data_IF_029141015463
#
_entry.id   IF_029141015463
#
_cell.length_a   1.000
_cell.length_b   1.000
_cell.length_c   1.000
_cell.angle_alpha   90.00
_cell.angle_beta   90.00
_cell.angle_gamma   90.00
#
_symmetry.space_group_name_H-M   'P 1'
#
loop_
_entity.id
_entity.type
_entity.pdbx_description
1 polymer ?
#
# COMPACT_ATOMS: atom_id res chain seq x y z
N UNK A 1 2.53 27.85 -11.59
CA UNK A 1 3.36 28.84 -11.89
C UNK A 1 3.44 29.59 -10.51
N UNK A 2 4.04 30.27 -10.77
CA UNK A 2 4.25 31.70 -9.48
C UNK A 2 4.13 32.67 -9.98
N UNK A 3 2.59 33.74 -10.06
CA UNK A 3 2.94 35.20 -10.29
C UNK A 3 2.26 35.65 -9.21
N UNK A 4 3.83 37.23 -9.25
CA UNK A 4 3.18 38.04 -8.28
C UNK A 4 3.80 36.95 -6.20
N UNK A 5 4.47 35.87 -6.49
CA UNK A 5 4.56 35.50 -5.36
C UNK A 5 3.65 34.52 -5.12
N UNK A 6 2.40 33.88 -6.01
CA UNK A 6 1.40 33.52 -5.46
C UNK A 6 1.32 31.99 -6.38
N UNK A 7 1.39 30.67 -5.76
CA UNK A 7 1.46 29.95 -6.62
C UNK A 7 0.18 29.49 -7.51
N UNK A 8 -0.17 29.19 -8.86
CA UNK A 8 -1.06 29.41 -9.74
C UNK A 8 -0.44 27.84 -10.42
N UNK A 9 -1.97 27.02 -10.25
CA UNK A 9 -2.26 25.74 -10.94
C UNK A 9 -2.53 26.12 -12.68
N UNK A 10 -1.68 25.41 -13.30
CA UNK A 10 -2.21 26.03 -14.60
C UNK A 10 -2.54 24.38 -15.29
N UNK A 11 -4.13 24.54 -15.83
CA UNK A 11 -5.02 23.63 -15.88
C UNK A 11 -4.17 23.32 -17.92
N UNK A 12 -3.84 24.07 -18.21
CA UNK A 12 -3.50 24.26 -19.59
C UNK A 12 -2.18 24.19 -20.23
N UNK A 13 -1.14 23.91 -21.44
CA UNK A 13 -0.35 24.98 -22.09
C UNK A 13 -0.34 25.99 -22.19
N UNK A 14 -1.37 25.89 -23.18
CA UNK A 14 -2.24 27.77 -23.98
C UNK A 14 -2.01 28.22 -22.92
N UNK A 15 -2.46 28.67 -21.75
CA UNK A 15 -2.65 29.18 -20.71
C UNK A 15 -0.86 29.70 -20.87
N UNK A 16 0.43 29.17 -20.58
CA UNK A 16 1.76 29.40 -20.78
C UNK A 16 2.05 29.93 -22.26
N UNK A 17 1.41 29.69 -23.36
CA UNK A 17 1.91 29.93 -24.66
C UNK A 17 1.36 31.12 -25.03
N UNK A 18 0.07 31.76 -24.42
CA UNK A 18 -0.76 33.11 -24.37
C UNK A 18 -0.30 34.09 -23.73
N UNK A 19 0.78 33.82 -22.96
CA UNK A 19 1.73 34.70 -22.21
C UNK A 19 2.51 35.65 -23.41
N UNK A 20 2.20 36.69 -23.06
CA UNK A 20 2.48 37.95 -23.50
C UNK A 20 4.32 37.83 -23.95
N UNK A 21 5.02 37.88 -23.05
CA UNK A 21 6.37 37.32 -23.01
C UNK A 21 7.09 36.28 -23.31
N UNK A 22 6.23 35.07 -23.84
CA UNK A 22 6.53 33.65 -23.95
C UNK A 22 6.63 33.54 -25.10
N UNK A 23 8.71 33.46 -25.61
CA UNK A 23 8.76 32.50 -26.74
C UNK A 23 9.39 31.24 -26.93
N UNK A 24 8.30 30.26 -27.72
CA UNK A 24 9.02 29.21 -28.02
C UNK A 24 9.94 28.73 -28.16
N UNK A 25 11.43 29.41 -28.94
CA UNK A 25 12.51 29.55 -29.47
C UNK A 25 13.27 30.37 -29.24
N UNK A 26 13.80 30.64 -28.06
CA UNK A 26 14.58 31.52 -27.31
C UNK A 26 15.64 31.42 -27.37
N UNK A 27 16.53 32.82 -28.01
CA UNK A 27 17.52 32.64 -27.88
C UNK A 27 18.50 32.62 -26.73
N UNK A 28 18.93 32.12 -25.91
CA UNK A 28 19.68 32.27 -24.88
C UNK A 28 20.84 32.76 -24.75
N UNK A 29 21.81 33.04 -25.61
CA UNK A 29 23.36 33.82 -26.18
C UNK A 29 22.90 35.05 -25.46
N UNK A 30 23.38 35.42 -24.15
CA UNK A 30 23.85 36.33 -23.55
C UNK A 30 22.61 36.91 -22.59
N UNK A 31 21.92 35.97 -22.73
CA UNK A 31 20.85 36.03 -21.18
C UNK A 31 21.37 35.97 -20.04
N UNK A 32 21.30 36.46 -19.04
CA UNK A 32 20.77 36.13 -17.72
C UNK A 32 19.32 35.50 -17.36
N UNK A 33 19.74 34.58 -16.47
CA UNK A 33 18.32 34.16 -15.63
C UNK A 33 17.93 35.12 -14.74
N UNK A 34 16.61 35.52 -14.85
CA UNK A 34 16.09 36.39 -13.79
C UNK A 34 15.36 35.84 -12.35
N UNK A 35 14.46 34.86 -13.19
CA UNK A 35 13.54 33.89 -12.22
C UNK A 35 13.08 32.95 -12.64
N UNK A 36 13.06 31.64 -12.43
CA UNK A 36 12.00 30.46 -12.50
C UNK A 36 10.62 31.25 -11.94
N UNK A 37 9.48 31.08 -13.03
CA UNK A 37 8.01 30.85 -12.74
C UNK A 37 7.20 29.86 -12.95
N UNK A 38 7.53 28.96 -13.26
CA UNK A 38 6.69 27.69 -13.50
C UNK A 38 8.02 26.41 -13.23
N UNK A 39 7.11 25.23 -13.08
CA UNK A 39 7.72 23.96 -12.87
C UNK A 39 7.08 23.03 -13.34
N UNK A 40 7.51 22.02 -14.12
CA UNK A 40 6.41 21.02 -14.12
C UNK A 40 7.52 19.97 -14.43
N UNK A 41 6.84 18.54 -14.09
CA UNK A 41 7.52 17.19 -14.06
C UNK A 41 6.38 15.85 -14.44
N UNK A 42 6.93 15.35 -15.26
CA UNK A 42 5.52 13.95 -15.36
C UNK A 42 4.52 14.19 -16.91
N UNK A 43 4.87 15.65 -17.45
CA UNK A 43 4.36 15.81 -18.36
C UNK A 43 4.26 14.88 -19.76
N UNK A 44 3.90 14.84 -20.75
CA UNK A 44 3.43 14.82 -22.01
C UNK A 44 5.14 15.21 -22.05
N UNK A 45 5.96 14.61 -23.52
CA UNK A 45 7.37 14.89 -23.71
C UNK A 45 7.15 16.08 -24.50
N UNK A 46 7.82 17.41 -23.94
CA UNK A 46 7.79 19.02 -24.90
C UNK A 46 9.29 18.85 -25.51
N UNK A 47 8.94 19.61 -26.71
CA UNK A 47 10.00 20.06 -27.11
C UNK A 47 10.99 21.47 -25.50
N UNK A 48 12.26 21.62 -25.88
CA UNK A 48 12.56 22.52 -25.20
C UNK A 48 12.73 24.04 -25.61
N UNK A 49 12.01 25.16 -25.57
CA UNK A 49 12.06 26.27 -25.83
C UNK A 49 13.26 26.96 -26.02
N UNK A 50 14.82 26.84 -26.09
CA UNK A 50 15.54 27.06 -26.61
C UNK A 50 15.91 27.00 -27.91
N UNK A 51 15.78 27.84 -28.61
CA UNK A 51 16.76 27.54 -29.98
C UNK A 51 17.92 26.97 -30.56
N UNK A 52 18.45 26.54 -29.45
CA UNK A 52 19.57 25.66 -30.19
C UNK A 52 19.52 24.40 -29.56
N UNK A 53 18.73 23.87 -28.76
CA UNK A 53 18.54 22.80 -28.07
C UNK A 53 17.22 22.06 -28.38
N UNK A 54 15.76 22.33 -28.60
CA UNK A 54 14.37 21.50 -29.30
C UNK A 54 15.20 20.11 -28.93
N UNK A 55 15.53 19.92 -27.70
CA UNK A 55 15.42 17.72 -26.98
C UNK A 55 14.25 18.23 -26.40
N UNK A 56 13.65 16.79 -26.69
CA UNK A 56 12.48 16.42 -26.27
C UNK A 56 12.75 16.11 -24.59
N UNK A 57 11.82 16.86 -23.29
CA UNK A 57 11.71 16.63 -22.38
C UNK A 57 10.11 16.80 -21.47
N UNK A 58 10.12 15.82 -20.31
CA UNK A 58 9.00 15.57 -19.26
C UNK A 58 9.58 16.68 -17.99
N UNK A 59 10.45 16.80 -17.59
CA UNK A 59 10.51 17.66 -16.20
C UNK A 59 11.38 18.59 -16.58
N UNK A 60 10.73 20.10 -16.49
CA UNK A 60 11.55 21.62 -16.44
C UNK A 60 11.04 22.48 -15.58
N UNK A 61 11.35 23.64 -16.48
CA UNK A 61 10.92 24.66 -15.57
C UNK A 61 10.54 25.85 -17.00
N UNK A 62 9.69 27.15 -16.39
CA UNK A 62 9.35 27.95 -17.04
C UNK A 62 10.32 29.31 -16.31
N UNK A 63 11.01 29.43 -17.03
CA UNK A 63 12.50 31.17 -16.81
C UNK A 63 12.20 32.77 -17.48
N UNK A 64 12.35 33.02 -16.18
CA UNK A 64 12.63 34.22 -16.77
C UNK A 64 13.83 35.22 -17.12
N UNK A 65 14.21 35.92 -18.41
CA UNK A 65 15.50 36.16 -18.42
C UNK A 65 15.28 37.87 -18.12
N UNK A 66 16.63 38.29 -17.83
CA UNK A 66 16.51 39.89 -17.29
C UNK A 66 15.71 40.75 -18.13
N UNK A 67 15.84 40.67 -19.42
CA UNK A 67 14.81 41.65 -20.29
C UNK A 67 13.40 40.84 -20.91
N UNK A 68 12.97 39.94 -19.06
CA UNK A 68 11.56 40.03 -19.29
C UNK A 68 11.10 39.13 -20.14
N UNK A 69 11.96 38.42 -20.93
CA UNK A 69 11.32 37.28 -21.74
C UNK A 69 10.92 35.43 -21.04
N UNK A 70 9.87 34.99 -21.75
CA UNK A 70 9.86 33.65 -20.58
C UNK A 70 9.89 32.56 -22.00
N UNK A 71 10.17 31.58 -21.53
CA UNK A 71 10.70 30.33 -22.02
C UNK A 71 10.38 28.91 -21.42
N UNK A 72 9.91 27.78 -21.87
CA UNK A 72 10.24 26.70 -20.83
C UNK A 72 11.52 25.99 -21.74
N UNK A 73 11.93 25.48 -20.42
CA UNK A 73 13.36 25.18 -20.55
C UNK A 73 13.45 23.66 -19.78
N UNK A 74 13.52 22.57 -20.64
CA UNK A 74 14.03 21.05 -20.16
C UNK A 74 15.35 21.21 -19.16
N UNK A 75 14.76 20.89 -17.86
CA UNK A 75 16.12 20.46 -16.80
C UNK A 75 17.15 20.39 -17.29
N UNK A 76 17.69 19.02 -18.02
CA UNK A 76 18.97 19.43 -18.20
C UNK A 76 19.68 19.94 -19.08
N UNK A 77 19.04 21.03 -19.89
CA UNK A 77 19.50 22.24 -20.51
C UNK A 77 19.46 23.93 -19.47
N UNK A 78 18.60 23.70 -18.30
CA UNK A 78 18.27 25.03 -17.75
C UNK A 78 19.76 24.40 -16.34
N UNK A 79 19.94 22.93 -15.88
CA UNK A 79 21.33 23.00 -15.33
C UNK A 79 22.74 23.46 -16.19
N UNK A 80 22.83 23.34 -17.70
CA UNK A 80 23.86 23.40 -18.27
C UNK A 80 24.16 24.65 -18.62
N UNK A 81 22.65 25.58 -18.96
CA UNK A 81 23.45 26.90 -19.34
C UNK A 81 23.29 28.08 -17.70
N UNK A 82 22.10 27.81 -16.88
CA UNK A 82 22.51 28.59 -15.77
C UNK A 82 22.95 27.64 -14.45
N UNK A 83 23.29 26.45 -14.85
CA UNK A 83 24.24 26.03 -13.46
C UNK A 83 23.83 25.92 -12.24
N UNK A 84 23.98 25.73 -10.91
CA UNK A 84 23.84 25.59 -9.76
C UNK A 84 22.78 26.73 -9.43
N UNK A 85 22.49 27.84 -9.89
CA UNK A 85 21.51 28.92 -9.81
C UNK A 85 20.05 28.30 -10.64
N UNK A 86 19.78 27.65 -11.13
CA UNK A 86 19.10 26.95 -11.88
C UNK A 86 18.40 25.78 -10.99
N UNK A 87 19.40 24.85 -11.18
CA UNK A 87 19.10 23.55 -9.92
C UNK A 87 18.66 24.07 -8.44
N UNK A 88 19.14 24.97 -8.17
CA UNK A 88 18.67 25.63 -6.72
C UNK A 88 17.11 25.99 -6.49
N UNK A 89 16.94 27.17 -7.61
CA UNK A 89 15.17 27.76 -8.05
C UNK A 89 14.65 26.65 -8.32
N UNK A 90 14.77 25.28 -8.98
CA UNK A 90 13.69 24.43 -9.21
C UNK A 90 13.21 23.36 -8.02
N UNK A 91 14.58 23.25 -7.02
CA UNK A 91 13.93 22.91 -5.95
C UNK A 91 13.47 23.73 -4.74
N UNK A 92 13.31 24.84 -4.41
CA UNK A 92 12.94 25.73 -3.81
C UNK A 92 11.70 25.93 -4.17
N UNK A 93 11.29 25.48 -5.61
CA UNK A 93 9.81 26.37 -6.25
C UNK A 93 9.22 24.62 -5.97
N UNK A 94 9.98 23.65 -6.20
CA UNK A 94 9.47 22.16 -5.90
C UNK A 94 8.41 22.30 -4.26
N UNK A 95 9.49 22.66 -3.64
CA UNK A 95 9.24 22.56 -2.00
C UNK A 95 8.14 23.49 -1.56
N UNK A 96 7.58 24.39 -2.84
CA UNK A 96 6.76 25.61 -2.21
C UNK A 96 5.25 24.97 -3.03
N UNK A 97 6.00 24.13 -4.17
CA UNK A 97 4.31 23.37 -4.77
C UNK A 97 4.16 22.46 -4.13
N UNK A 98 4.78 21.61 -3.19
CA UNK A 98 4.42 20.75 -2.83
C UNK A 98 3.81 20.99 -1.53
N UNK A 99 3.98 21.85 -1.12
CA UNK A 99 3.63 22.54 0.37
C UNK A 99 2.56 23.06 0.06
N UNK A 100 1.88 23.59 -1.31
CA UNK A 100 1.04 24.09 -1.31
C UNK A 100 -0.31 23.18 -1.81
N UNK A 101 0.47 21.64 -2.60
CA UNK A 101 -0.80 20.62 -2.09
C UNK A 101 -0.67 19.73 -1.06
N UNK A 102 0.22 19.80 -0.33
CA UNK A 102 -0.04 19.11 1.14
C UNK A 102 -1.09 19.94 2.10
N UNK A 103 -1.31 21.31 1.79
CA UNK A 103 -2.21 21.83 2.50
C UNK A 103 -2.99 22.20 1.96
N UNK A 104 -3.54 22.05 0.66
CA UNK A 104 -5.04 22.13 0.01
C UNK A 104 -5.44 20.44 0.69
N UNK A 105 -4.54 19.37 0.12
CA UNK A 105 -4.80 18.08 1.05
C UNK A 105 -5.02 18.18 2.65
N UNK A 106 -4.28 18.84 3.26
CA UNK A 106 -5.04 18.80 4.76
C UNK A 106 -6.26 19.42 5.28
N UNK A 107 -6.21 20.59 4.50
CA UNK A 107 -7.95 22.10 4.15
C UNK A 107 -9.32 20.85 3.58
N UNK A 108 -8.80 20.41 3.17
CA UNK A 108 -9.98 19.44 2.46
C UNK A 108 -10.05 18.04 3.05
N UNK A 109 -9.28 17.68 3.58
CA UNK A 109 -9.57 16.42 4.52
C UNK A 109 -9.79 16.80 5.59
N UNK A 110 -9.54 18.27 6.57
CA UNK A 110 -9.81 18.38 7.91
C UNK A 110 -11.69 19.00 7.78
N UNK A 111 -12.08 19.36 6.26
CA UNK A 111 -13.07 19.51 6.49
C UNK A 111 -14.35 18.74 6.46
N UNK A 112 -13.73 17.37 6.27
CA UNK A 112 -14.51 16.22 6.09
C UNK A 112 -14.32 15.19 7.76
N UNK A 113 -13.25 16.01 8.64
CA UNK A 113 -13.15 15.26 10.01
C UNK A 113 -14.35 14.14 10.42
N UNK A 114 -15.09 14.38 10.33
CA UNK A 114 -16.42 13.74 10.99
C UNK A 114 -17.18 12.86 10.46
N UNK A 115 -16.51 12.62 8.77
CA UNK A 115 -16.90 11.39 8.08
C UNK A 115 -15.39 10.68 8.51
N UNK A 116 -14.62 11.11 8.17
CA UNK A 116 -12.87 10.04 8.74
C UNK A 116 -13.54 9.75 10.21
N UNK A 117 -13.90 10.48 11.06
CA UNK A 117 -13.68 9.52 12.58
C UNK A 117 -15.39 8.35 12.07
N UNK A 118 -16.58 8.92 11.42
CA UNK A 118 -17.52 7.90 11.43
C UNK A 118 -17.09 6.35 10.61
N UNK A 119 -16.13 6.73 9.77
CA UNK A 119 -15.48 5.47 9.08
C UNK A 119 -15.05 4.57 9.99
N UNK A 120 -13.77 5.27 10.39
CA UNK A 120 -13.17 4.35 11.20
C UNK A 120 -13.95 3.74 12.91
N UNK A 121 -14.97 4.69 13.48
CA UNK A 121 -15.71 4.10 14.44
C UNK A 121 -16.43 2.52 13.63
N UNK A 122 -16.89 2.59 12.54
CA UNK A 122 -17.87 1.87 12.23
C UNK A 122 -16.32 0.50 11.44
N UNK A 123 -15.36 0.52 11.04
CA UNK A 123 -14.40 -0.38 11.43
C UNK A 123 -14.32 -0.96 12.78
N UNK A 124 -14.03 -0.52 13.93
CA UNK A 124 -14.22 -0.86 14.86
C UNK A 124 -15.39 -1.52 16.10
N UNK A 125 -16.26 -0.57 15.58
CA UNK A 125 -17.90 -1.61 15.99
C UNK A 125 -18.22 -2.93 16.44
N UNK A 126 -18.80 -3.37 17.01
CA UNK A 126 -19.32 -4.64 17.27
C UNK A 126 -18.86 -6.04 17.49
N UNK A 127 -19.25 -7.10 17.22
CA UNK A 127 -18.35 -7.96 17.68
C UNK A 127 -17.29 -8.52 16.82
N UNK A 128 -17.53 -7.94 15.05
CA UNK A 128 -16.62 -8.28 14.04
C UNK A 128 -15.34 -6.80 14.06
N UNK A 129 -15.28 -5.72 15.09
CA UNK A 129 -14.54 -4.86 14.99
C UNK A 129 -13.36 -5.31 14.64
N UNK A 130 -12.31 -4.01 13.73
CA UNK A 130 -10.81 -4.57 13.31
C UNK A 130 -10.20 -5.12 14.09
N UNK A 131 -9.92 -4.12 15.64
CA UNK A 131 -9.23 -5.02 16.52
C UNK A 131 -9.38 -6.36 17.33
N UNK A 132 -10.45 -6.16 17.39
CA UNK A 132 -10.56 -8.15 17.53
C UNK A 132 -10.49 -8.78 16.95
N UNK A 133 -10.94 -8.65 15.76
CA UNK A 133 -10.45 -9.50 14.38
C UNK A 133 -8.88 -9.56 14.52
N UNK A 134 -7.94 -8.29 14.83
CA UNK A 134 -6.57 -8.22 15.01
C UNK A 134 -6.29 -9.25 16.30
N UNK A 135 -6.97 -9.19 16.90
CA UNK A 135 -6.07 -9.78 18.39
C UNK A 135 -6.58 -11.63 17.73
N UNK A 136 -7.86 -12.07 17.04
CA UNK A 136 -8.43 -13.31 16.78
C UNK A 136 -6.98 -13.64 15.60
N UNK A 137 -6.78 -12.90 14.88
CA UNK A 137 -5.49 -13.08 14.31
C UNK A 137 -4.36 -13.25 14.79
N UNK A 138 -3.83 -12.51 15.92
CA UNK A 138 -2.73 -13.05 16.43
C UNK A 138 -2.60 -13.91 17.38
N UNK A 139 -4.34 -14.60 17.47
CA UNK A 139 -4.31 -15.68 18.78
C UNK A 139 -4.18 -17.23 17.81
N UNK A 140 -4.21 -17.15 16.77
CA UNK A 140 -4.19 -18.13 15.93
C UNK A 140 -3.08 -18.53 15.16
N UNK A 141 -2.06 -16.92 15.29
CA UNK A 141 -0.36 -17.69 15.19
C UNK A 141 0.39 -17.89 16.26
N UNK A 142 -0.09 -17.83 17.37
CA UNK A 142 0.25 -17.92 18.76
C UNK A 142 0.60 -19.43 18.99
N UNK A 143 1.40 -20.36 19.13
CA UNK A 143 1.10 -21.63 19.71
C UNK A 143 0.77 -22.23 21.23
N UNK A 144 0.80 -21.31 21.49
CA UNK A 144 0.21 -21.16 23.06
C UNK A 144 -1.21 -21.33 22.90
N UNK A 145 -1.80 -20.49 21.92
CA UNK A 145 -3.33 -20.44 21.82
C UNK A 145 -4.24 -21.54 20.41
N UNK A 146 -3.30 -21.57 20.02
CA UNK A 146 -3.59 -22.14 18.89
C UNK A 146 -2.70 -23.71 18.26
N UNK A 147 -2.25 -23.90 19.10
CA UNK A 147 -1.26 -25.07 19.16
C UNK A 147 0.03 -25.03 17.95
N UNK A 148 0.88 -25.80 18.25
CA UNK A 148 2.22 -25.13 17.53
C UNK A 148 2.10 -25.48 15.95
N UNK A 149 1.44 -26.55 16.00
CA UNK A 149 1.24 -27.44 14.52
C UNK A 149 0.84 -26.38 13.79
N UNK A 150 -0.62 -26.30 14.05
CA UNK A 150 -1.73 -25.31 13.52
C UNK A 150 -0.98 -23.82 13.13
N UNK A 151 -0.48 -23.04 13.85
CA UNK A 151 0.20 -21.88 14.29
C UNK A 151 1.23 -21.83 12.86
N UNK A 152 2.01 -22.49 13.13
CA UNK A 152 3.37 -22.92 11.89
C UNK A 152 2.51 -23.23 10.47
N UNK A 153 1.54 -24.34 10.59
CA UNK A 153 1.34 -24.73 9.29
C UNK A 153 0.27 -23.59 8.43
N UNK A 154 -0.34 -22.98 9.06
CA UNK A 154 -1.37 -21.47 8.72
C UNK A 154 -0.27 -20.34 8.17
N UNK A 155 0.94 -19.67 9.11
CA UNK A 155 1.22 -19.30 8.54
C UNK A 155 2.35 -19.54 7.15
N UNK A 156 2.61 -20.69 7.25
CA UNK A 156 3.78 -21.40 5.98
C UNK A 156 2.36 -21.19 4.77
N UNK A 157 1.37 -21.69 4.56
CA UNK A 157 0.34 -21.70 3.79
C UNK A 157 0.04 -20.77 3.45
N UNK A 158 -0.19 -19.58 4.12
CA UNK A 158 -0.34 -18.51 3.67
C UNK A 158 0.84 -17.68 2.91
N UNK A 159 1.30 -17.79 3.65
CA UNK A 159 3.08 -17.22 2.85
C UNK A 159 3.54 -18.52 1.66
N UNK A 160 3.23 -19.28 1.21
CA UNK A 160 3.27 -20.09 -0.14
C UNK A 160 2.19 -19.45 -0.96
N UNK A 161 0.90 -18.90 -0.62
CA UNK A 161 -0.28 -18.97 -1.20
C UNK A 161 -1.28 -20.28 -1.53
N UNK A 162 -0.94 -20.90 -0.53
CA UNK A 162 -1.56 -22.49 -0.51
C UNK A 162 -2.82 -22.49 0.29
N UNK A 163 -4.08 -22.60 -0.32
CA UNK A 163 -5.25 -22.92 0.36
C UNK A 163 -5.78 -24.22 0.59
N UNK A 164 -5.41 -25.33 0.03
CA UNK A 164 -6.04 -26.60 -0.13
C UNK A 164 -4.78 -27.15 1.30
N UNK A 165 -6.04 -27.99 1.89
CA UNK A 165 -5.61 -28.47 3.05
C UNK A 165 -5.53 -29.93 2.39
N UNK A 166 -4.37 -30.94 2.63
CA UNK A 166 -3.98 -32.01 2.55
C UNK A 166 -4.03 -33.00 3.65
N UNK A 167 -4.20 -34.44 3.52
CA UNK A 167 -3.63 -35.45 4.59
C UNK A 167 -2.92 -36.17 4.02
N UNK A 168 -1.91 -37.07 4.59
CA UNK A 168 -1.61 -38.67 4.11
C UNK A 168 -2.46 -39.68 4.93
N UNK A 169 -2.83 -40.61 4.38
CA UNK A 169 -3.65 -41.71 4.41
C UNK A 169 -3.05 -42.94 4.39
N UNK A 170 -3.08 -44.33 4.74
CA UNK A 170 -2.53 -45.19 4.64
C UNK A 170 -3.68 -45.83 3.97
N UNK A 171 -3.23 -46.78 2.72
CA UNK A 171 -4.66 -47.13 2.22
C UNK A 171 -4.06 -48.78 1.68
N UNK A 172 -4.90 -49.57 1.89
CA UNK A 172 -4.90 -50.88 1.36
C UNK A 172 -4.48 -51.25 -0.57
N UNK A 173 -3.06 -51.65 -0.63
CA UNK A 173 -3.22 -51.87 -2.22
C UNK A 173 -4.15 -52.60 -2.72
N UNK A 174 -5.09 -52.57 -3.96
CA UNK A 174 -5.66 -53.16 -4.68
C UNK A 174 -4.62 -54.51 -5.45
N UNK A 175 -5.29 -55.65 -5.58
CA UNK A 175 -4.63 -56.74 -6.08
C UNK A 175 -3.93 -56.10 -7.40
N UNK A 176 -4.30 -55.47 -8.42
CA UNK A 176 -3.70 -55.09 -9.39
C UNK A 176 -2.66 -53.78 -9.25
N UNK A 177 -2.62 -53.45 -8.49
CA UNK A 177 -1.14 -52.31 -7.71
C UNK A 177 -0.32 -53.48 -6.39
N UNK A 178 -0.73 -54.81 -6.41
CA UNK A 178 0.44 -55.33 -5.78
C UNK A 178 1.72 -55.94 -7.11
N UNK A 179 2.90 -56.13 -6.37
CA UNK A 179 4.07 -56.33 -7.26
C UNK A 179 3.96 -58.32 -7.04
N UNK A 180 4.57 -59.31 -7.99
CA UNK A 180 4.33 -60.52 -8.13
C UNK A 180 4.81 -61.25 -6.24
N UNK A 181 5.90 -60.63 -5.83
CA UNK A 181 6.12 -60.67 -4.55
C UNK A 181 5.21 -60.45 -3.76
N UNK A 182 4.89 -59.40 -3.43
CA UNK A 182 3.63 -58.94 -2.75
C UNK A 182 2.73 -59.68 -2.84
N UNK A 183 2.16 -59.97 -4.00
CA UNK A 183 0.82 -60.78 -3.79
C UNK A 183 0.95 -62.09 -3.54
N UNK A 184 2.18 -62.96 -3.30
CA UNK A 184 2.86 -64.33 -2.89
C UNK A 184 2.71 -64.09 -1.41
N UNK A 185 3.06 -63.33 -1.26
CA UNK A 185 2.81 -63.32 0.43
C UNK A 185 1.81 -63.29 1.40
N UNK A 186 0.92 -62.97 1.00
CA UNK A 186 -0.88 -63.33 1.52
C UNK A 186 -1.03 -61.83 2.53
N UNK A 187 -0.09 -61.53 2.75
CA UNK A 187 -0.19 -59.99 3.45
C UNK A 187 -0.89 -58.69 3.26
N UNK A 188 -1.64 -58.21 3.93
CA UNK A 188 -2.44 -56.67 3.42
C UNK A 188 -0.43 -55.81 3.30
N UNK A 189 -0.79 -55.02 2.02
CA UNK A 189 0.11 -54.40 1.88
C UNK A 189 -0.53 -52.88 1.61
N UNK A 190 0.26 -51.80 2.04
CA UNK A 190 -0.53 -50.62 1.95
C UNK A 190 0.72 -49.59 1.42
N UNK A 191 -0.41 -48.46 0.77
CA UNK A 191 0.45 -47.10 0.36
C UNK A 191 0.05 -45.77 0.92
N UNK A 192 0.61 -45.15 1.20
CA UNK A 192 0.47 -43.61 1.01
C UNK A 192 -0.83 -42.91 -0.27
N UNK A 193 -1.23 -42.52 0.14
CA UNK A 193 -2.41 -41.90 -0.65
C UNK A 193 -2.47 -40.30 0.17
N UNK A 194 -2.51 -39.16 -1.07
CA UNK A 194 -2.93 -37.84 -0.70
C UNK A 194 -4.15 -37.75 -0.64
N UNK A 195 -4.99 -37.07 0.53
CA UNK A 195 -6.62 -36.67 0.72
C UNK A 195 -6.97 -35.28 0.52
N UNK A 196 -7.57 -34.58 -0.02
CA UNK A 196 -7.60 -33.53 0.05
C UNK A 196 -8.82 -33.39 1.69
N UNK A 197 -8.41 -32.71 2.46
CA UNK A 197 -9.23 -32.28 3.70
C UNK A 197 -10.06 -31.35 3.51
N UNK A 198 -9.85 -30.30 2.45
CA UNK A 198 -10.96 -28.99 2.35
C UNK A 198 -9.69 -28.05 1.49
N UNK A 199 -10.56 -26.97 2.07
CA UNK A 199 -10.11 -25.31 0.90
C UNK A 199 -9.85 -24.56 2.22
N UNK A 200 -9.09 -23.65 2.95
CA UNK A 200 -9.18 -22.57 3.48
C UNK A 200 -9.18 -20.88 2.87
N UNK A 201 -10.14 -19.94 3.23
CA UNK A 201 -10.41 -19.34 2.27
C UNK A 201 -9.54 -18.07 2.84
N UNK A 202 -9.18 -17.04 2.32
CA UNK A 202 -9.02 -15.64 3.05
C UNK A 202 -7.37 -15.72 3.56
N UNK A 203 -6.62 -17.08 3.65
CA UNK A 203 -5.58 -17.12 4.00
C UNK A 203 -4.86 -16.18 4.20
N UNK A 204 -4.49 -14.78 3.25
CA UNK A 204 -3.98 -13.72 2.79
C UNK A 204 -3.74 -13.36 4.31
N UNK A 205 -4.86 -12.80 4.90
CA UNK A 205 -5.07 -11.76 6.21
C UNK A 205 -3.77 -12.42 7.55
N UNK A 206 -3.16 -13.61 7.20
CA UNK A 206 -2.29 -14.13 7.85
C UNK A 206 -0.89 -13.54 7.46
N UNK A 207 -0.71 -12.79 6.72
CA UNK A 207 0.50 -11.82 6.18
C UNK A 207 0.58 -11.17 6.78
N UNK A 208 2.11 -10.54 7.07
CA UNK A 208 2.23 -9.17 7.89
C UNK A 208 2.10 -8.27 7.29
N UNK A 209 1.92 -8.29 5.83
CA UNK A 209 1.40 -6.73 4.68
C UNK A 209 0.13 -6.33 5.60
N UNK A 210 -0.51 -7.87 5.80
CA UNK A 210 -2.52 -7.38 5.72
C UNK A 210 -2.56 -7.01 7.87
N UNK A 211 -1.55 -6.52 8.49
CA UNK A 211 -1.39 -6.26 9.84
C UNK A 211 -2.80 -5.16 9.94
N UNK A 212 -3.49 -5.80 10.57
CA UNK A 212 -5.38 -5.36 10.85
C UNK A 212 -4.96 -3.76 12.07
N UNK A 213 -4.10 -4.63 12.71
CA UNK A 213 -3.74 -3.89 13.90
C UNK A 213 -2.98 -2.38 13.59
N UNK A 214 -2.19 -2.61 12.91
CA UNK A 214 -1.28 -1.80 12.58
C UNK A 214 -1.65 -0.54 11.46
N UNK A 215 -2.33 -1.18 10.69
CA UNK A 215 -2.76 -0.39 9.58
C UNK A 215 -4.01 0.62 10.53
N UNK A 216 -5.45 -0.41 11.62
CA UNK A 216 -6.24 0.84 12.41
C UNK A 216 -5.35 1.61 12.83
N UNK A 217 -4.43 1.31 13.73
CA UNK A 217 -3.91 2.26 14.84
C UNK A 217 -2.89 3.37 14.15
N UNK A 218 -1.47 2.77 13.49
CA UNK A 218 -0.96 3.73 12.88
C UNK A 218 -1.46 4.82 11.44
N UNK A 219 -1.88 3.42 10.59
CA UNK A 219 -2.18 4.60 9.24
C UNK A 219 -3.60 4.95 9.73
N UNK A 220 -4.36 4.73 10.10
CA UNK A 220 -5.67 5.10 10.04
C UNK A 220 -5.88 6.54 11.62
N UNK A 221 -5.98 5.65 12.89
CA UNK A 221 -6.79 6.77 13.92
C UNK A 221 -5.18 7.26 14.21
N UNK A 222 -4.43 7.36 14.15
CA UNK A 222 -3.19 8.38 14.49
C UNK A 222 -3.35 9.16 13.28
N UNK A 223 -3.45 9.11 11.91
CA UNK A 223 -3.80 9.92 10.90
C UNK A 223 -4.88 10.93 11.35
N UNK A 224 -6.28 10.69 11.40
CA UNK A 224 -7.37 11.10 11.79
C UNK A 224 -6.84 12.16 13.50
N UNK A 225 -6.19 11.53 13.97
CA UNK A 225 -5.82 11.89 15.36
C UNK A 225 -4.73 13.15 15.44
N UNK A 226 -3.76 12.81 14.05
CA UNK A 226 -2.84 14.13 13.51
C UNK A 226 -3.66 15.34 13.02
N UNK A 227 -4.61 15.02 12.44
CA UNK A 227 -5.38 15.97 11.46
C UNK A 227 -6.42 17.05 12.35
N UNK A 228 -7.20 16.38 12.70
CA UNK A 228 -8.03 16.73 14.02
C UNK A 228 -6.87 18.11 15.15
N UNK A 229 -5.97 17.85 15.23
CA UNK A 229 -5.11 18.13 16.50
C UNK A 229 -4.02 19.15 15.84
N UNK A 230 -4.08 19.66 14.47
CA UNK A 230 -3.68 20.33 13.42
C UNK A 230 -3.83 21.68 13.28
N UNK A 231 -3.91 22.48 13.93
CA UNK A 231 -4.13 24.14 13.40
C UNK A 231 -3.18 24.43 11.85
N UNK A 232 -3.94 24.91 11.03
CA UNK A 232 -3.21 25.34 9.22
C UNK A 232 -3.30 26.87 9.81
N UNK A 233 -3.48 27.43 10.58
CA UNK A 233 -2.67 29.08 10.80
C UNK A 233 -1.73 28.96 11.54
N UNK A 234 -1.48 28.35 12.48
CA UNK A 234 0.01 28.01 13.46
C UNK A 234 0.62 27.16 12.92
N UNK A 235 0.88 26.12 12.37
CA UNK A 235 1.34 24.52 12.02
C UNK A 235 2.67 25.01 10.98
N UNK A 236 3.77 24.71 11.47
CA UNK A 236 5.22 24.90 10.48
C UNK A 236 4.81 23.98 9.38
N UNK A 237 5.80 24.59 8.26
CA UNK A 237 5.75 23.67 6.77
C UNK A 237 5.76 22.13 6.66
N UNK A 238 6.73 21.80 8.02
CA UNK A 238 6.92 20.68 8.44
C UNK A 238 5.83 19.63 8.92
N UNK A 239 5.34 20.09 9.49
CA UNK A 239 4.18 19.58 10.22
C UNK A 239 3.24 19.55 8.78
N UNK A 240 2.58 20.78 8.25
CA UNK A 240 1.67 20.18 7.17
C UNK A 240 1.83 19.20 5.91
N UNK A 241 3.44 19.04 5.70
CA UNK A 241 3.86 18.22 5.05
C UNK A 241 4.13 17.08 5.26
N UNK A 242 3.90 16.55 6.66
CA UNK A 242 4.00 15.09 7.47
C UNK A 242 2.24 14.79 7.53
N UNK A 243 2.01 15.42 7.81
CA UNK A 243 0.16 15.19 7.86
C UNK A 243 -0.28 14.99 6.29
N UNK A 244 0.00 15.96 5.72
CA UNK A 244 -0.67 16.47 4.24
C UNK A 244 0.36 14.71 3.69
N UNK A 245 1.36 14.26 3.71
CA UNK A 245 1.51 12.84 3.25
C UNK A 245 0.54 11.57 3.60
N UNK A 246 0.48 11.80 4.87
CA UNK A 246 -0.19 10.48 5.41
C UNK A 246 -2.14 10.98 5.20
N UNK A 247 -2.60 12.17 5.38
CA UNK A 247 -3.93 12.24 4.89
C UNK A 247 -4.25 12.10 3.29
N UNK A 248 -3.32 11.73 2.53
CA UNK A 248 -3.59 11.64 0.97
C UNK A 248 -3.63 10.16 1.10
N UNK A 249 -3.56 9.32 1.38
CA UNK A 249 -3.74 8.27 1.43
C UNK A 249 -4.56 7.25 1.94
N UNK A 250 -5.66 8.41 3.23
CA UNK A 250 -6.40 8.21 4.10
C UNK A 250 -7.59 7.17 3.45
N UNK A 251 -8.29 7.93 2.83
CA UNK A 251 -9.28 7.47 1.37
C UNK A 251 -9.43 5.55 1.22
N UNK A 252 -8.08 5.52 0.64
CA UNK A 252 -7.45 4.09 0.48
C UNK A 252 -7.42 3.15 1.56
N UNK A 253 -6.65 3.99 2.30
CA UNK A 253 -6.29 2.95 3.60
C UNK A 253 -7.94 2.59 4.43
N UNK A 254 -8.35 3.76 4.60
CA UNK A 254 -9.86 3.02 4.71
C UNK A 254 -10.77 2.07 4.15
N UNK A 255 -10.56 1.90 2.89
CA UNK A 255 -11.24 1.26 1.88
C UNK A 255 -10.47 0.01 2.35
N UNK A 256 -8.86 -0.14 2.44
CA UNK A 256 -8.10 -0.85 2.37
C UNK A 256 -8.36 -1.97 3.79
N UNK A 257 -8.55 -1.26 4.90
CA UNK A 257 -9.17 -1.54 6.02
C UNK A 257 -10.53 -2.49 6.10
N UNK A 258 -11.69 -1.80 5.64
CA UNK A 258 -12.28 -2.48 5.16
C UNK A 258 -12.28 -3.59 4.33
N UNK A 259 -11.84 -3.77 3.52
CA UNK A 259 -11.70 -4.80 2.62
C UNK A 259 -11.01 -6.08 3.50
N UNK A 260 -10.05 -5.93 3.95
CA UNK A 260 -9.04 -6.73 4.84
C UNK A 260 -10.37 -7.58 6.01
N UNK A 261 -11.04 -6.71 6.70
CA UNK A 261 -11.61 -6.85 7.78
C UNK A 261 -12.88 -7.85 6.95
N UNK A 262 -13.81 -7.63 6.10
CA UNK A 262 -14.65 -8.52 5.54
C UNK A 262 -13.56 -10.28 5.24
N UNK A 263 -12.15 -9.84 4.98
CA UNK A 263 -11.63 -11.06 4.34
C UNK A 263 -11.30 -11.47 5.93
N UNK A 264 -11.21 -11.12 6.86
CA UNK A 264 -10.50 -11.51 8.10
C UNK A 264 -11.98 -12.47 8.93
N UNK A 265 -13.13 -11.67 8.63
CA UNK A 265 -14.62 -12.11 9.10
C UNK A 265 -14.56 -13.40 8.26
N UNK A 266 -14.60 -13.61 7.02
CA UNK A 266 -14.46 -14.93 6.66
C UNK A 266 -13.28 -15.76 6.58
N UNK A 267 -12.11 -15.40 7.39
CA UNK A 267 -11.45 -16.23 7.26
C UNK A 267 -11.79 -16.97 9.14
N UNK A 268 -12.14 -16.31 9.79
CA UNK A 268 -11.98 -16.64 11.39
C UNK A 268 -13.33 -17.39 11.47
N UNK A 269 -13.61 -18.04 10.84
CA UNK A 269 -14.95 -19.14 11.01
C UNK A 269 -14.60 -20.51 10.82
N UNK A 270 -15.45 -21.21 11.82
CA UNK A 270 -15.23 -22.91 12.30
C UNK A 270 -14.97 -23.79 11.08
N UNK A 271 -16.16 -23.57 10.05
CA UNK A 271 -16.10 -24.35 8.77
C UNK A 271 -15.05 -23.60 7.90
N UNK A 272 -14.39 -22.70 7.92
CA UNK A 272 -13.41 -22.22 7.40
C UNK A 272 -11.83 -23.14 7.63
N UNK A 273 -11.93 -22.88 8.75
CA UNK A 273 -10.54 -23.41 9.93
C UNK A 273 -10.85 -25.00 9.67
N UNK A 274 -11.82 -25.55 9.94
CA UNK A 274 -12.13 -27.05 10.15
C UNK A 274 -11.29 -28.14 9.34
N UNK A 275 -10.94 -27.73 8.27
CA UNK A 275 -10.10 -28.45 7.27
C UNK A 275 -8.39 -28.75 7.72
N UNK A 276 -7.96 -27.98 8.49
CA UNK A 276 -6.46 -27.67 9.71
C UNK A 276 -6.71 -28.93 10.21
N UNK A 277 -7.85 -28.71 11.43
CA UNK A 277 -8.24 -29.88 12.29
C UNK A 277 -8.10 -31.22 11.56
N UNK A 278 -9.08 -31.39 10.55
CA UNK A 278 -8.80 -32.85 10.11
C UNK A 278 -7.60 -33.55 9.31
N UNK A 279 -6.92 -32.02 9.57
CA UNK A 279 -5.72 -32.47 8.21
C UNK A 279 -4.24 -33.34 10.16
N UNK A 280 -5.03 -32.85 11.07
CA UNK A 280 -4.46 -33.26 12.52
C UNK A 280 -4.47 -34.07 12.95
N UNK A 281 -5.92 -34.49 12.98
CA UNK A 281 -6.49 -35.85 13.49
C UNK A 281 -5.54 -37.17 13.22
N UNK A 282 -4.85 -37.82 12.31
CA UNK A 282 -4.31 -39.06 12.18
C UNK A 282 -2.74 -38.74 12.28
N UNK A 283 -2.61 -37.35 12.51
CA UNK A 283 -0.78 -37.33 12.56
C UNK A 283 -0.46 -37.97 14.11
N UNK A 284 -0.61 -39.06 14.32
CA UNK A 284 0.44 -39.31 15.48
C UNK A 284 1.97 -38.55 15.73
N UNK A 285 2.75 -37.62 15.24
CA UNK A 285 3.51 -36.89 15.50
C UNK A 285 2.69 -35.64 15.86
N UNK A 286 1.58 -35.13 16.08
CA UNK A 286 1.16 -34.29 16.76
C UNK A 286 0.46 -34.18 18.42
N UNK A 287 0.74 -33.85 19.36
CA UNK A 287 0.46 -33.60 20.13
C UNK A 287 -1.16 -33.75 21.03
N UNK A 288 -1.59 -34.22 21.44
CA UNK A 288 -3.00 -34.20 22.05
C UNK A 288 -3.03 -32.86 22.58
N UNK A 289 -2.15 -32.00 22.62
CA UNK A 289 -2.87 -30.41 23.69
C UNK A 289 -2.77 -29.95 22.64
N UNK A 290 -1.77 -30.10 21.87
CA UNK A 290 -1.67 -29.31 20.13
C UNK A 290 -3.19 -28.95 19.56
N UNK A 291 -3.65 -30.33 19.22
CA UNK A 291 -5.13 -30.98 18.92
C UNK A 291 -6.19 -29.87 19.89
N UNK A 292 -5.92 -30.24 20.93
CA UNK A 292 -6.98 -29.72 21.75
C UNK A 292 -6.75 -27.95 21.61
N UNK A 293 -5.62 -27.27 21.90
CA UNK A 293 -5.77 -25.83 21.67
C UNK A 293 -6.19 -25.12 20.48
N UNK A 294 -6.28 -26.11 19.39
CA UNK A 294 -6.85 -25.69 18.03
C UNK A 294 -7.80 -25.63 17.91
N UNK A 295 -8.57 -26.79 18.39
CA UNK A 295 -10.00 -27.56 18.37
C UNK A 295 -10.76 -26.13 18.96
N UNK A 296 -9.96 -26.22 20.29
CA UNK A 296 -10.87 -24.77 21.23
C UNK A 296 -10.91 -23.59 20.52
N UNK A 297 -9.96 -23.46 20.27
CA UNK A 297 -9.61 -22.07 19.50
C UNK A 297 -10.57 -21.96 18.51
N UNK A 298 -10.67 -22.90 17.39
CA UNK A 298 -11.93 -22.71 16.14
C UNK A 298 -13.13 -22.83 16.69
N UNK A 299 -13.32 -23.28 17.73
CA UNK A 299 -14.86 -23.46 18.61
C UNK A 299 -14.95 -22.08 19.19
N UNK A 300 -14.27 -21.31 19.81
CA UNK A 300 -14.67 -19.84 19.89
C UNK A 300 -14.71 -18.62 19.32
N UNK A 301 -14.53 -19.49 17.70
CA UNK A 301 -14.55 -18.12 17.36
C UNK A 301 -15.97 -18.04 16.76
#
# INVERSE_FOLDING_TARGET
MKENGVLIKLDSWEQVYSRPNFIKDLDLKDKKLKALIGYYKNEPPRKCGIKSCHSSHMKGGIVITEDDFEASIGHICGSKIFQEKFDGLIKQLEKEVDFEIYKEAVASRKSRLFEYWNKAAALTSGKNGILKLAEKISDIKNALVAGRYAATELVRMASNQQTIVTKEVWVEKKKKELTEEEASSGEKKYKIETVVCGQIKNIEVLLAANDLKRLYNEEIESVIKGLEKLDLQTASPSQIKNIGRSVSSLDVRLETAAKLKELAIGFLTYDNLYPMLEKMHPMDTISRKDLELYENFIKSL
#
